data_IF_485442185463
#
_entry.id   IF_485442185463
#
_cell.length_a   1.000
_cell.length_b   1.000
_cell.length_c   1.000
_cell.angle_alpha   90.00
_cell.angle_beta   90.00
_cell.angle_gamma   90.00
#
_symmetry.space_group_name_H-M   'P 1'
#
loop_
_entity.id
_entity.type
_entity.pdbx_description
1 polymer ?
#
# COMPACT_ATOMS: atom_id res chain seq x y z
N UNK A 1 0.47 28.04 -2.96
CA UNK A 1 0.76 27.74 -1.92
C UNK A 1 0.20 26.35 -2.07
N UNK A 2 0.86 25.27 -1.71
CA UNK A 2 0.34 23.75 -1.19
C UNK A 2 -0.67 24.11 0.46
N UNK A 3 -1.54 23.37 0.17
CA UNK A 3 -2.36 23.39 1.16
C UNK A 3 -2.73 21.86 1.65
N UNK A 4 -2.21 21.93 2.83
CA UNK A 4 -2.18 20.12 3.46
C UNK A 4 -4.06 19.87 4.33
N UNK A 5 -4.64 18.81 3.87
CA UNK A 5 -5.43 18.59 4.82
C UNK A 5 -5.08 17.02 5.92
N UNK A 6 -4.64 17.88 6.64
CA UNK A 6 -4.27 17.09 8.12
C UNK A 6 -5.13 15.68 8.27
N UNK A 7 -6.49 16.35 8.57
CA UNK A 7 -7.29 14.78 9.27
C UNK A 7 -6.99 13.68 7.68
N UNK A 8 -7.49 14.11 6.40
CA UNK A 8 -6.86 13.02 5.48
C UNK A 8 -5.29 12.59 5.50
N UNK A 9 -4.90 12.97 5.12
CA UNK A 9 -3.06 12.27 6.06
C UNK A 9 -2.97 11.78 6.87
N UNK A 10 -3.40 11.95 8.07
CA UNK A 10 -2.76 11.05 9.09
C UNK A 10 -3.73 9.32 9.01
N UNK A 11 -4.98 9.70 8.71
CA UNK A 11 -6.10 8.90 8.41
C UNK A 11 -5.64 8.11 6.92
N UNK A 12 -4.98 8.69 6.23
CA UNK A 12 -4.30 7.78 5.47
C UNK A 12 -3.02 6.61 5.34
N UNK A 13 -2.42 7.90 6.61
CA UNK A 13 -0.85 6.65 6.93
C UNK A 13 -1.89 5.64 7.77
N UNK A 14 -2.78 6.11 8.60
CA UNK A 14 -2.98 5.28 9.67
C UNK A 14 -3.55 3.52 8.95
N UNK A 15 -4.75 3.96 7.82
CA UNK A 15 -5.15 3.23 6.89
C UNK A 15 -4.25 1.87 6.43
N UNK A 16 -3.45 2.54 5.41
CA UNK A 16 -1.72 2.07 5.07
C UNK A 16 -1.06 1.56 6.25
N UNK A 17 -0.64 1.85 7.62
CA UNK A 17 -0.55 0.82 8.43
C UNK A 17 -0.84 -0.49 8.84
N UNK A 18 -2.52 0.19 9.17
CA UNK A 18 -2.93 -0.97 9.82
C UNK A 18 -3.78 -2.38 8.77
N UNK A 19 -3.45 -1.94 6.96
CA UNK A 19 -3.79 -2.93 6.08
C UNK A 19 -2.72 -3.58 6.15
N UNK A 20 -1.08 -3.13 6.32
CA UNK A 20 -0.01 -3.94 6.67
C UNK A 20 -0.38 -5.71 7.40
N UNK A 21 -1.06 -5.51 8.64
CA UNK A 21 -1.77 -6.85 9.29
C UNK A 21 -2.67 -6.87 8.70
N UNK A 22 -3.86 -6.59 7.80
CA UNK A 22 -4.98 -7.13 7.50
C UNK A 22 -4.75 -8.10 6.77
N UNK A 23 -5.43 -9.26 6.13
CA UNK A 23 -5.73 -10.29 4.92
C UNK A 23 -5.71 -9.90 3.98
N UNK A 24 -4.20 -10.15 3.06
CA UNK A 24 -3.56 -9.22 2.12
C UNK A 24 -3.94 -10.84 0.96
N UNK A 25 -3.55 -11.84 1.35
CA UNK A 25 -3.60 -13.44 0.68
C UNK A 25 -4.61 -14.04 1.71
N UNK A 26 -5.36 -15.09 0.93
CA UNK A 26 -5.73 -16.69 1.74
C UNK A 26 -4.95 -17.77 0.86
N UNK A 27 -4.36 -18.01 1.86
CA UNK A 27 -3.35 -19.03 0.95
C UNK A 27 -3.82 -20.21 1.23
N UNK A 28 -4.22 -21.56 0.63
CA UNK A 28 -4.58 -23.25 0.88
C UNK A 28 -3.84 -23.92 1.84
N UNK A 29 -4.70 -24.04 3.06
CA UNK A 29 -4.28 -24.83 3.86
C UNK A 29 -3.30 -23.83 4.81
N UNK A 30 -2.95 -22.65 4.65
CA UNK A 30 -2.20 -21.85 6.21
C UNK A 30 -3.18 -20.72 6.61
N UNK A 31 -4.45 -20.50 5.43
CA UNK A 31 -5.17 -19.55 6.07
C UNK A 31 -4.91 -17.90 5.35
N UNK A 32 -5.47 -17.02 6.14
CA UNK A 32 -5.34 -15.90 6.11
C UNK A 32 -3.91 -15.20 6.28
N UNK A 33 -3.41 -14.72 4.99
CA UNK A 33 -2.02 -14.30 5.34
C UNK A 33 -1.78 -13.01 5.13
N UNK A 34 -1.12 -11.73 5.92
CA UNK A 34 -0.47 -10.70 5.96
C UNK A 34 0.34 -10.08 4.83
N UNK A 35 0.84 -8.82 4.69
CA UNK A 35 1.48 -8.28 3.93
C UNK A 35 2.66 -8.94 4.30
N UNK A 36 3.25 -9.16 5.79
CA UNK A 36 4.77 -9.08 5.44
C UNK A 36 4.73 -11.52 5.28
N UNK A 37 3.82 -11.94 5.75
CA UNK A 37 4.06 -13.52 5.56
C UNK A 37 3.60 -14.17 3.75
N UNK A 38 2.76 -12.94 2.90
CA UNK A 38 3.15 -12.66 1.60
C UNK A 38 4.40 -12.69 1.03
N UNK A 39 5.19 -11.48 1.59
CA UNK A 39 6.15 -11.77 1.13
C UNK A 39 6.83 -10.24 1.74
N UNK A 40 8.10 -10.71 2.82
CA UNK A 40 8.96 -9.47 3.83
C UNK A 40 9.34 -8.35 3.26
N UNK A 41 9.92 -9.02 2.08
CA UNK A 41 10.30 -7.87 1.18
C UNK A 41 9.17 -5.92 0.84
N UNK A 42 8.55 -7.12 0.41
CA UNK A 42 7.04 -6.31 0.14
C UNK A 42 6.63 -5.81 1.29
N UNK A 43 6.50 -5.78 2.26
CA UNK A 43 6.36 -5.32 3.48
C UNK A 43 7.22 -4.08 3.86
N UNK A 44 8.26 -4.56 4.13
CA UNK A 44 9.62 -3.29 4.07
C UNK A 44 9.89 -1.81 3.50
N UNK A 45 9.78 -2.57 2.46
CA UNK A 45 9.54 -1.02 1.34
C UNK A 45 8.22 -0.61 1.63
N UNK A 46 6.64 -1.12 1.64
CA UNK A 46 5.80 -0.38 2.16
C UNK A 46 5.98 0.45 3.32
N UNK A 47 6.41 -0.46 4.58
CA UNK A 47 6.81 0.47 5.74
C UNK A 47 7.58 1.29 5.81
N UNK A 48 8.74 1.07 5.00
CA UNK A 48 9.81 2.36 4.74
C UNK A 48 9.15 3.47 3.94
N UNK A 49 8.50 3.35 2.76
CA UNK A 49 7.49 4.82 1.96
C UNK A 49 6.82 5.20 3.18
N UNK A 50 6.13 4.43 4.15
CA UNK A 50 5.13 4.69 5.24
C UNK A 50 6.09 5.65 6.20
N UNK A 51 6.91 5.32 6.58
CA UNK A 51 8.07 6.16 7.52
C UNK A 51 8.25 7.17 6.80
N UNK A 52 8.92 7.10 5.48
CA UNK A 52 9.57 8.53 5.20
C UNK A 52 8.11 9.76 5.20
N UNK A 53 7.10 8.96 5.05
CA UNK A 53 5.98 10.27 4.49
C UNK A 53 5.35 10.40 5.92
N UNK A 54 5.55 9.53 6.89
CA UNK A 54 6.06 10.65 8.39
C UNK A 54 6.51 11.66 8.80
N UNK A 55 7.87 11.03 8.54
CA UNK A 55 9.11 11.79 8.80
C UNK A 55 8.35 13.70 8.17
N UNK A 56 8.47 13.26 6.60
CA UNK A 56 8.46 14.69 5.86
C UNK A 56 6.58 15.18 6.39
N UNK A 57 5.41 14.54 7.12
CA UNK A 57 4.74 15.41 7.98
C UNK A 57 5.05 16.32 8.82
N UNK A 58 6.00 15.48 9.48
CA UNK A 58 6.94 16.18 10.85
C UNK A 58 7.63 16.92 10.89
N UNK A 59 8.67 17.00 9.25
CA UNK A 59 9.15 18.33 9.50
C UNK A 59 8.25 19.70 8.58
N UNK A 60 7.11 19.04 8.58
CA UNK A 60 5.71 19.94 7.35
C UNK A 60 6.62 20.54 6.24
N UNK A 61 7.46 19.33 5.43
CA UNK A 61 7.59 19.48 4.07
C UNK A 61 6.46 18.86 3.64
N UNK A 62 5.31 20.00 3.17
CA UNK A 62 4.47 19.63 2.47
C UNK A 62 4.61 19.07 1.03
N UNK A 63 5.34 19.52 0.40
CA UNK A 63 5.93 18.79 -0.82
C UNK A 63 6.08 17.66 -1.02
N UNK A 64 7.31 17.33 -0.54
CA UNK A 64 7.79 15.68 0.21
C UNK A 64 6.98 15.05 0.26
N UNK A 65 5.54 15.40 0.99
CA UNK A 65 4.82 13.91 1.71
C UNK A 65 3.67 14.14 0.42
N UNK A 66 3.26 14.95 -0.30
CA UNK A 66 3.25 15.16 -1.66
C UNK A 66 3.47 14.47 -2.45
N UNK A 67 4.66 14.10 -2.71
CA UNK A 67 5.90 13.42 -3.38
C UNK A 67 5.61 11.70 -3.61
N UNK A 68 5.83 11.77 -1.72
CA UNK A 68 5.38 10.33 -1.27
C UNK A 68 4.29 9.94 -1.61
N UNK A 69 3.42 10.40 -1.32
CA UNK A 69 2.04 10.27 -1.81
C UNK A 69 1.51 9.60 -2.83
N UNK A 70 2.33 9.63 -3.75
CA UNK A 70 2.68 9.68 -5.52
C UNK A 70 3.35 7.90 -5.20
N UNK A 71 4.42 8.22 -4.86
CA UNK A 71 5.62 7.02 -4.77
C UNK A 71 4.65 5.51 -4.22
N UNK A 72 3.84 6.45 -2.81
CA UNK A 72 2.87 4.89 -2.35
C UNK A 72 2.08 4.41 -3.05
N UNK A 73 1.64 5.49 -4.01
CA UNK A 73 0.37 5.18 -5.08
C UNK A 73 0.73 3.99 -6.53
N UNK A 74 2.21 4.78 -6.56
CA UNK A 74 3.09 3.99 -7.72
C UNK A 74 3.09 2.18 -6.98
N UNK A 75 3.71 2.41 -6.18
CA UNK A 75 3.64 1.04 -5.08
C UNK A 75 3.19 0.16 -4.69
N UNK A 76 1.61 1.02 -4.88
CA UNK A 76 0.60 0.09 -4.51
C UNK A 76 0.31 -0.75 -5.89
N UNK A 77 0.26 -0.26 -6.72
CA UNK A 77 -0.13 -0.89 -8.13
C UNK A 77 1.27 -1.98 -8.39
N UNK A 78 2.41 -1.67 -7.91
CA UNK A 78 3.52 -2.65 -8.55
C UNK A 78 3.58 -3.64 -7.40
N UNK A 79 3.13 -3.70 -6.21
CA UNK A 79 2.62 -4.62 -4.96
C UNK A 79 1.66 -5.67 -5.18
N UNK A 80 0.23 -4.60 -6.09
CA UNK A 80 -0.63 -5.80 -6.53
C UNK A 80 -0.33 -6.23 -7.45
N UNK A 81 0.53 -6.25 -8.92
CA UNK A 81 1.07 -6.28 -9.33
C UNK A 81 2.05 -7.75 -9.16
N UNK A 82 2.74 -7.42 -8.20
CA UNK A 82 3.67 -8.42 -8.04
C UNK A 82 3.24 -9.69 -7.44
N UNK A 83 2.41 -9.55 -6.62
CA UNK A 83 1.58 -10.62 -5.58
C UNK A 83 0.92 -11.37 -6.60
N UNK A 84 -0.10 -9.96 -7.87
CA UNK A 84 -1.00 -11.54 -9.02
C UNK A 84 -0.26 -12.19 -9.88
N UNK A 85 1.52 -11.59 -10.15
CA UNK A 85 2.25 -12.57 -10.40
C UNK A 85 2.89 -13.70 -9.68
N UNK A 86 3.16 -13.73 -8.95
CA UNK A 86 3.96 -14.37 -7.60
C UNK A 86 2.57 -15.70 -7.74
N UNK A 87 1.65 -15.30 -7.22
CA UNK A 87 0.36 -16.06 -7.34
C UNK A 87 -0.35 -16.92 -8.02
N UNK A 88 -0.08 -16.35 -9.72
CA UNK A 88 -0.17 -17.08 -10.65
C UNK A 88 0.67 -17.79 -11.69
N UNK A 89 2.01 -17.17 -10.94
CA UNK A 89 3.30 -18.46 -11.54
C UNK A 89 3.88 -19.14 -11.01
N UNK A 90 3.62 -19.68 -9.28
CA UNK A 90 3.44 -20.86 -8.55
C UNK A 90 2.91 -21.98 -9.29
N UNK A 91 2.51 -21.52 -10.13
CA UNK A 91 1.65 -23.08 -10.95
C UNK A 91 2.81 -23.41 -12.08
N UNK A 92 3.95 -23.04 -12.34
CA UNK A 92 5.03 -23.67 -13.30
C UNK A 92 5.61 -24.56 -13.24
N UNK A 93 6.13 -24.87 -12.06
CA UNK A 93 7.49 -25.78 -11.64
C UNK A 93 6.68 -26.43 -10.55
N UNK A 94 6.28 -27.99 -11.06
CA UNK A 94 6.34 -29.02 -10.16
C UNK A 94 4.55 -29.97 -10.04
N UNK A 95 4.30 -31.00 -9.74
CA UNK A 95 3.07 -31.72 -9.59
C UNK A 95 2.35 -31.42 -8.44
N UNK A 96 3.23 -31.02 -7.55
CA UNK A 96 2.45 -30.58 -5.65
C UNK A 96 1.81 -29.04 -6.36
N UNK A 97 2.30 -28.28 -7.43
CA UNK A 97 2.14 -26.57 -7.64
C UNK A 97 1.05 -26.86 -8.22
N UNK A 98 0.65 -27.73 -9.32
CA UNK A 98 -0.78 -28.14 -9.69
C UNK A 98 -1.74 -27.78 -8.60
N UNK A 99 -1.63 -28.43 -7.35
CA UNK A 99 -2.41 -28.36 -6.37
C UNK A 99 -2.67 -27.01 -5.72
N UNK A 100 -1.68 -26.83 -5.17
CA UNK A 100 -1.60 -25.31 -4.55
C UNK A 100 -2.14 -24.11 -5.48
N UNK A 101 -1.84 -24.30 -6.91
CA UNK A 101 -2.09 -22.64 -7.12
C UNK A 101 -2.74 -22.54 -7.91
N UNK A 102 -4.33 -23.42 -7.59
CA UNK A 102 -5.40 -22.78 -8.17
C UNK A 102 -6.15 -21.90 -6.86
N UNK A 103 -6.15 -21.60 -5.72
CA UNK A 103 -6.71 -21.02 -4.37
C UNK A 103 -6.03 -20.25 -3.96
N UNK A 104 -4.83 -19.35 -4.71
CA UNK A 104 -4.25 -18.09 -3.71
C UNK A 104 -5.65 -16.87 -4.14
N UNK A 105 -6.41 -16.61 -2.88
CA UNK A 105 -7.40 -15.44 -3.13
C UNK A 105 -6.73 -13.98 -2.71
N UNK A 106 -6.55 -12.96 -3.20
CA UNK A 106 -6.49 -11.62 -2.52
C UNK A 106 -7.60 -11.58 -2.04
N UNK A 107 -7.41 -10.83 -0.28
CA UNK A 107 -8.38 -10.86 0.38
C UNK A 107 -8.55 -9.01 0.23
N UNK A 108 -9.41 -8.41 1.81
CA UNK A 108 -9.51 -6.97 1.57
C UNK A 108 -8.90 -5.96 2.12
N UNK A 109 -7.72 -6.47 2.91
CA UNK A 109 -6.68 -5.54 3.39
C UNK A 109 -5.72 -4.87 1.85
N UNK A 110 -6.04 -5.39 0.96
CA UNK A 110 -5.88 -4.27 -0.23
C UNK A 110 -6.43 -3.17 -0.92
N UNK A 111 -8.21 -3.36 -0.22
CA UNK A 111 -8.95 -2.42 -0.13
C UNK A 111 -8.86 -1.10 0.91
N UNK A 112 -8.27 -1.90 1.83
CA UNK A 112 -8.02 -1.06 3.18
C UNK A 112 -6.47 -0.41 3.02
N UNK A 113 -5.37 -0.92 1.57
CA UNK A 113 -4.44 0.10 1.75
C UNK A 113 -4.13 0.89 0.35
N UNK A 114 -5.70 0.46 -0.40
CA UNK A 114 -5.90 1.30 -1.25
C UNK A 114 -7.00 3.37 -0.95
N UNK A 115 -7.50 2.38 -0.08
CA UNK A 115 -7.93 3.74 0.37
C UNK A 115 -7.23 4.67 1.33
N UNK A 116 -6.20 4.07 1.99
CA UNK A 116 -4.97 4.69 2.72
C UNK A 116 -4.52 5.53 1.07
N UNK A 117 -3.73 4.67 0.79
CA UNK A 117 -3.21 5.69 -0.40
C UNK A 117 -4.19 6.80 -1.31
N UNK A 118 -5.18 6.38 -1.41
CA UNK A 118 -5.85 7.58 -2.03
C UNK A 118 -5.86 8.79 -1.54
N UNK A 119 -6.43 8.42 0.34
CA UNK A 119 -6.80 9.73 1.30
C UNK A 119 -5.31 10.42 1.57
N UNK A 120 -3.93 9.90 1.44
CA UNK A 120 -2.84 10.30 1.26
C UNK A 120 -2.52 11.15 0.05
N UNK A 121 -2.82 10.51 -1.37
CA UNK A 121 -3.20 11.26 -3.00
C UNK A 121 -3.83 12.74 -2.66
N UNK A 122 -5.04 12.62 -2.06
CA UNK A 122 -5.90 13.37 -2.42
C UNK A 122 -5.78 14.88 -1.05
N UNK A 123 -5.21 14.36 -0.12
CA UNK A 123 -4.51 15.33 1.46
C UNK A 123 -3.68 16.79 0.55
N UNK A 124 -3.23 16.60 -0.20
CA UNK A 124 -2.52 17.69 -0.51
C UNK A 124 -3.69 18.65 -1.42
N UNK A 125 -3.64 19.42 -1.69
CA UNK A 125 -4.03 20.63 -2.99
C UNK A 125 -3.36 21.89 -3.02
N UNK A 126 -3.38 22.51 -4.57
CA UNK A 126 -2.87 23.67 -4.73
C UNK A 126 -4.17 24.78 -4.25
N UNK A 127 -3.50 25.49 -3.21
CA UNK A 127 -4.14 26.53 -2.64
C UNK A 127 -4.65 27.54 -3.93
N UNK A 128 -5.90 28.28 -4.58
CA UNK A 128 -5.70 29.28 -5.38
C UNK A 128 -4.89 30.88 -5.06
N UNK A 129 -4.39 31.08 -5.98
CA UNK A 129 -3.70 32.44 -6.14
C UNK A 129 -4.41 33.25 -5.73
N UNK A 130 -4.10 34.03 -4.71
CA UNK A 130 -5.43 34.97 -4.67
C UNK A 130 -4.23 36.19 -5.35
N UNK A 131 -4.96 36.29 -6.72
CA UNK A 131 -4.23 37.92 -7.82
C UNK A 131 -5.40 38.27 -6.90
N UNK A 132 -4.53 39.56 -6.15
CA UNK A 132 -5.30 41.18 -6.02
C UNK A 132 -4.72 41.96 -6.93
#
# INVERSE_FOLDING_TARGET
MLVLNKFRAWLGILLCVIAGFCPILKVPIKGNWNLYQSDARLFMITYAIIAISVLFLFIRKVGAFRFMSFVMAIWYVLAVVAVYFTANNYTKYGFANKLIGKVVHFQWGWIVLLVGVILMLFSVKRGEKISA
#
